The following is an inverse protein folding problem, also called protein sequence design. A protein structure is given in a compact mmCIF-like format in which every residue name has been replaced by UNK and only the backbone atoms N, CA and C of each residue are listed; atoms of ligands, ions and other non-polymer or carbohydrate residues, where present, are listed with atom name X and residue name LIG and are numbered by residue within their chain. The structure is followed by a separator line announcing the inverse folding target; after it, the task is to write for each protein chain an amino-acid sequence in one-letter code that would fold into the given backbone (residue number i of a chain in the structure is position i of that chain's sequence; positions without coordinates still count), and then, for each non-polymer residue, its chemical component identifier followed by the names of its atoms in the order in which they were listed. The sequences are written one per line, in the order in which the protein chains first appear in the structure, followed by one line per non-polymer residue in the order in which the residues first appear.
data_IF_801175174835
#
_entry.id   IF_801175174835
#
_cell.length_a   1.000
_cell.length_b   1.000
_cell.length_c   1.000
_cell.angle_alpha   90.00
_cell.angle_beta   90.00
_cell.angle_gamma   90.00
#
_symmetry.space_group_name_H-M   'P 1'
#
loop_
_entity.id
_entity.type
_entity.pdbx_description
1 polymer ?
#
# COMPACT_ATOMS: atom_id res chain seq x y z
N UNK A 1 17.22 29.97 -3.12
CA UNK A 1 17.13 29.69 -1.67
C UNK A 1 17.60 28.35 -1.22
N UNK A 2 17.67 27.30 -2.21
CA UNK A 2 18.47 25.85 -1.91
C UNK A 2 20.04 26.65 -1.94
N UNK A 3 20.55 27.15 -3.30
CA UNK A 3 21.45 27.51 -3.40
C UNK A 3 22.37 28.49 -2.57
N UNK A 4 21.73 29.20 -2.00
CA UNK A 4 21.91 30.15 -0.88
C UNK A 4 22.74 29.70 0.19
N UNK A 5 21.52 28.58 0.63
CA UNK A 5 22.13 27.98 1.92
C UNK A 5 22.88 27.02 2.09
N UNK A 6 23.34 26.25 0.58
CA UNK A 6 24.52 25.48 0.07
C UNK A 6 25.70 26.40 0.46
N UNK A 7 25.49 27.85 -0.13
CA UNK A 7 26.95 28.46 -0.23
C UNK A 7 27.04 29.53 1.13
N UNK A 8 25.96 29.41 1.73
CA UNK A 8 26.15 29.63 3.67
C UNK A 8 26.93 28.70 3.95
N UNK A 9 26.27 27.36 3.81
CA UNK A 9 27.00 25.85 4.66
C UNK A 9 28.75 25.60 3.92
N UNK A 10 28.69 25.95 2.56
CA UNK A 10 29.74 25.61 2.14
C UNK A 10 30.67 26.61 2.74
N UNK A 11 30.67 28.03 2.88
CA UNK A 11 31.31 29.19 3.62
C UNK A 11 31.59 28.28 5.11
N UNK A 12 30.98 28.10 5.87
CA UNK A 12 30.74 28.20 7.14
C UNK A 12 32.17 26.36 7.56
N UNK A 13 31.96 25.61 6.55
CA UNK A 13 33.34 24.11 6.10
C UNK A 13 34.66 25.05 5.38
N UNK A 14 34.67 26.09 4.71
CA UNK A 14 35.69 26.57 4.46
C UNK A 14 36.71 27.74 5.57
N UNK A 15 35.91 28.59 5.93
CA UNK A 15 35.95 29.95 6.58
C UNK A 15 35.94 29.40 8.13
N UNK A 16 35.13 28.24 8.49
CA UNK A 16 34.96 28.38 10.08
C UNK A 16 33.82 29.07 9.97
N UNK A 17 32.93 28.64 11.71
CA UNK A 17 31.76 29.31 11.57
C UNK A 17 31.59 30.82 11.75
N UNK A 18 31.68 31.43 12.54
CA UNK A 18 32.16 33.11 12.43
C UNK A 18 32.10 33.81 10.57
N UNK A 19 33.49 33.50 10.16
CA UNK A 19 34.22 33.72 8.97
C UNK A 19 33.28 33.07 8.58
N UNK A 20 32.61 32.56 8.01
CA UNK A 20 31.74 32.01 7.01
C UNK A 20 30.23 32.52 7.04
N UNK A 21 29.92 32.51 8.29
CA UNK A 21 28.42 33.43 8.35
C UNK A 21 28.95 35.19 8.27
N UNK A 22 30.11 35.84 8.50
CA UNK A 22 30.07 37.17 8.23
C UNK A 22 30.20 37.26 6.45
N UNK A 23 30.93 36.32 5.79
CA UNK A 23 30.92 36.43 4.70
C UNK A 23 29.66 36.36 3.96
N UNK A 24 28.72 35.52 4.68
CA UNK A 24 27.24 35.06 3.98
C UNK A 24 26.39 36.70 4.74
N UNK A 25 26.60 37.34 5.37
CA UNK A 25 26.10 38.86 5.98
C UNK A 25 26.36 39.66 4.85
N UNK A 26 27.32 39.41 4.25
CA UNK A 26 27.42 40.17 2.95
C UNK A 26 26.60 40.60 1.69
N UNK A 27 25.59 39.52 1.72
CA UNK A 27 24.47 39.39 1.06
C UNK A 27 22.51 40.03 1.78
N UNK A 28 23.35 40.42 2.78
CA UNK A 28 22.19 41.07 3.96
C UNK A 28 21.44 40.10 4.57
N UNK A 29 21.40 40.71 5.98
CA UNK A 29 20.60 39.89 6.66
C UNK A 29 19.45 39.27 6.53
N UNK A 30 18.55 40.06 5.83
CA UNK A 30 17.40 39.96 5.02
C UNK A 30 17.42 38.41 4.36
N UNK A 31 18.55 38.25 3.62
CA UNK A 31 18.27 37.34 2.70
C UNK A 31 19.19 35.96 3.30
N UNK A 32 19.82 36.03 4.84
CA UNK A 32 19.94 35.25 5.30
C UNK A 32 18.70 34.64 6.47
N UNK A 33 17.86 35.35 6.50
CA UNK A 33 16.56 35.24 7.26
C UNK A 33 15.68 34.45 6.30
N UNK A 34 15.55 34.31 4.95
CA UNK A 34 15.04 34.00 4.06
C UNK A 34 15.60 32.96 3.67
N UNK A 35 16.66 32.27 4.28
CA UNK A 35 17.73 30.95 3.67
C UNK A 35 17.53 29.74 5.16
N UNK A 36 17.42 30.31 6.84
CA UNK A 36 17.28 29.81 7.54
C UNK A 36 16.46 28.48 7.45
N UNK A 37 15.31 28.78 6.97
CA UNK A 37 14.74 27.25 6.75
C UNK A 37 14.85 26.24 6.23
N UNK A 38 16.08 26.62 4.96
CA UNK A 38 16.63 25.76 3.92
C UNK A 38 17.89 25.14 4.49
N UNK A 39 18.71 25.67 5.57
CA UNK A 39 19.82 25.24 6.37
C UNK A 39 19.47 23.95 7.15
N UNK A 40 19.05 22.63 6.29
CA UNK A 40 19.10 21.34 6.97
C UNK A 40 20.09 20.69 6.40
N UNK A 41 20.32 19.12 6.82
CA UNK A 41 20.87 18.48 6.08
C UNK A 41 20.13 17.53 4.83
N UNK A 42 18.68 17.81 4.68
CA UNK A 42 18.05 17.67 3.32
C UNK A 42 18.56 18.33 2.06
N UNK A 43 18.97 19.55 2.53
CA UNK A 43 19.07 20.80 1.48
C UNK A 43 20.37 20.49 1.34
N UNK A 44 21.70 19.57 1.70
CA UNK A 44 22.99 19.93 1.47
C UNK A 44 22.91 18.45 0.56
N UNK A 45 24.01 18.65 -0.57
CA UNK A 45 24.82 17.67 -1.58
C UNK A 45 25.49 16.96 -0.35
N UNK A 46 26.13 15.80 -0.96
CA UNK A 46 27.09 14.11 -0.60
C UNK A 46 28.06 15.02 -0.07
N UNK A 47 29.08 15.94 -0.16
CA UNK A 47 29.73 16.15 -0.53
C UNK A 47 30.40 17.26 1.38
N UNK A 48 29.06 17.90 1.14
CA UNK A 48 29.29 18.97 2.47
C UNK A 48 28.53 18.24 3.44
N UNK A 49 27.80 17.35 3.22
CA UNK A 49 27.33 16.47 4.64
C UNK A 49 28.21 15.62 5.25
N UNK A 50 29.08 14.66 4.33
CA UNK A 50 30.55 14.31 4.57
C UNK A 50 31.29 15.33 5.35
N UNK A 51 31.42 16.55 4.61
CA UNK A 51 32.45 18.10 5.70
C UNK A 51 32.04 18.14 6.84
N UNK A 52 30.52 18.54 7.25
CA UNK A 52 29.96 18.64 8.29
C UNK A 52 29.94 17.64 9.69
N UNK A 53 30.01 16.30 9.14
CA UNK A 53 30.18 15.27 9.67
C UNK A 53 31.13 15.19 9.95
N UNK A 54 32.39 15.25 9.45
CA UNK A 54 34.27 15.24 9.56
C UNK A 54 34.41 16.54 10.72
N UNK A 55 33.90 17.32 10.45
CA UNK A 55 34.28 18.76 11.53
C UNK A 55 32.96 18.33 12.90
N UNK A 56 32.38 17.76 13.47
CA UNK A 56 31.59 17.22 14.14
C UNK A 56 30.12 18.77 14.12
N UNK A 57 30.13 19.20 13.12
CA UNK A 57 29.16 20.79 13.02
C UNK A 57 28.14 20.01 12.73
N UNK A 58 27.09 20.35 13.28
CA UNK A 58 25.64 20.54 13.27
C UNK A 58 24.83 21.39 12.82
N UNK A 59 23.94 21.14 11.75
CA UNK A 59 23.86 22.45 10.68
C UNK A 59 22.67 22.86 11.59
N UNK A 60 21.29 22.02 12.44
CA UNK A 60 20.56 22.51 13.16
C UNK A 60 21.17 23.79 14.34
N UNK A 61 22.42 23.20 14.83
CA UNK A 61 23.46 23.72 15.75
C UNK A 61 23.65 25.29 15.17
N UNK A 62 24.17 25.32 14.28
CA UNK A 62 24.08 26.60 13.28
C UNK A 62 22.95 27.42 13.29
N UNK A 63 21.98 27.08 12.50
CA UNK A 63 20.67 27.57 12.32
C UNK A 63 20.03 28.38 13.69
N UNK A 64 19.96 27.40 14.84
CA UNK A 64 19.75 28.48 15.97
C UNK A 64 20.67 29.28 16.31
N UNK A 65 21.65 28.82 16.60
CA UNK A 65 22.82 30.30 16.66
C UNK A 65 22.70 31.43 15.90
N UNK A 66 22.39 31.10 14.22
CA UNK A 66 22.50 31.95 13.53
C UNK A 66 20.77 32.75 13.90
N UNK A 67 19.60 32.25 13.89
CA UNK A 67 18.51 32.73 14.93
C UNK A 67 18.41 33.60 15.60
N UNK A 68 19.30 33.02 16.92
CA UNK A 68 19.64 33.97 17.69
C UNK A 68 20.29 35.39 17.75
N UNK A 69 21.24 34.74 16.76
CA UNK A 69 22.59 36.56 16.67
C UNK A 69 21.27 37.23 15.59
N UNK A 70 20.58 36.84 15.10
CA UNK A 70 19.69 37.83 14.00
C UNK A 70 18.28 38.47 14.62
N UNK A 71 18.26 37.81 16.01
CA UNK A 71 16.77 37.92 17.04
C UNK A 71 15.23 37.84 16.27
N UNK A 72 15.62 36.43 15.41
CA UNK A 72 14.18 36.00 14.64
C UNK A 72 13.72 34.90 15.20
N UNK A 73 12.17 35.04 15.04
CA UNK A 73 11.55 33.33 15.72
C UNK A 73 11.98 32.22 14.96
N UNK A 74 12.29 30.90 16.07
CA UNK A 74 12.75 30.01 15.30
C UNK A 74 11.42 29.43 13.68
N UNK A 75 12.32 29.86 12.44
CA UNK A 75 11.08 29.27 11.76
C UNK A 75 10.88 27.53 11.44
N UNK A 76 10.08 27.34 11.38
CA UNK A 76 9.66 25.73 10.98
C UNK A 76 10.22 25.75 9.59
N UNK A 77 11.06 24.28 9.71
CA UNK A 77 11.63 23.54 8.61
C UNK A 77 10.60 23.63 7.19
N UNK A 78 11.45 24.11 6.37
CA UNK A 78 10.67 23.39 4.76
C UNK A 78 10.61 22.39 4.39
N UNK A 79 9.65 21.49 4.48
CA UNK A 79 10.04 19.66 4.03
C UNK A 79 10.13 20.04 2.22
N UNK A 80 11.83 19.96 1.92
CA UNK A 80 11.80 19.48 0.68
C UNK A 80 11.31 18.35 -0.21
N UNK A 81 10.61 18.32 -0.89
CA UNK A 81 10.18 17.11 -1.51
C UNK A 81 11.38 16.74 -2.89
N UNK A 82 12.39 15.62 -2.54
CA UNK A 82 13.16 15.35 -3.77
C UNK A 82 12.35 14.21 -4.50
N UNK A 83 12.31 14.22 -5.68
CA UNK A 83 11.95 13.48 -6.81
C UNK A 83 13.10 12.69 -7.04
N UNK A 84 12.41 11.46 -6.09
CA UNK A 84 13.72 9.87 -6.10
C UNK A 84 13.45 9.20 -7.40
N UNK A 85 14.67 8.13 -7.57
CA UNK A 85 14.28 7.66 -8.79
C UNK A 85 13.50 6.83 -8.66
N UNK A 86 13.36 6.01 -7.66
CA UNK A 86 11.98 5.30 -6.61
C UNK A 86 10.42 6.09 -7.37
N UNK A 87 10.56 7.45 -7.33
CA UNK A 87 9.32 8.35 -7.43
C UNK A 87 9.09 8.23 -9.35
N UNK A 88 10.29 8.29 -9.71
CA UNK A 88 10.11 8.28 -11.46
C UNK A 88 9.48 6.94 -12.08
N UNK A 89 10.25 6.36 -11.16
CA UNK A 89 10.30 4.23 -11.59
C UNK A 89 8.44 4.26 -10.80
N UNK A 90 8.13 4.51 -9.69
CA UNK A 90 6.84 4.70 -9.61
C UNK A 90 5.58 5.33 -10.27
N UNK A 91 5.59 6.52 -11.11
CA UNK A 91 5.43 7.37 -12.28
C UNK A 91 4.84 6.78 -13.24
N UNK A 92 6.40 6.14 -13.67
CA UNK A 92 6.63 5.54 -15.29
C UNK A 92 5.53 4.14 -15.15
N UNK A 93 5.77 3.22 -13.75
CA UNK A 93 4.90 2.07 -13.52
C UNK A 93 3.19 2.43 -13.87
N UNK A 94 2.98 3.54 -12.78
CA UNK A 94 1.53 4.49 -13.44
C UNK A 94 1.44 4.76 -14.05
N UNK A 95 2.14 5.44 -15.32
CA UNK A 95 1.69 5.84 -16.51
C UNK A 95 1.58 4.45 -17.25
N UNK A 96 2.55 3.26 -16.83
CA UNK A 96 2.49 2.24 -18.00
C UNK A 96 1.19 1.24 -17.53
N UNK A 97 0.43 1.37 -16.30
CA UNK A 97 -0.77 0.79 -16.17
C UNK A 97 -1.92 1.56 -16.71
N UNK A 98 -1.51 2.77 -16.23
CA UNK A 98 -2.77 3.65 -16.92
C UNK A 98 -2.67 3.60 -18.52
N UNK A 99 -2.00 3.38 -19.03
CA UNK A 99 -1.85 3.79 -20.43
C UNK A 99 -2.60 1.92 -21.22
N UNK A 100 -1.76 0.68 -20.23
CA UNK A 100 -2.23 -0.47 -20.36
C UNK A 100 -4.02 -0.61 -19.91
N UNK A 101 -4.41 0.15 -19.12
CA UNK A 101 -5.32 0.36 -18.74
C UNK A 101 -6.60 1.13 -19.74
N UNK A 102 -6.09 1.72 -20.11
CA UNK A 102 -6.96 2.65 -21.15
C UNK A 102 -6.42 1.82 -22.64
N UNK A 103 -5.37 0.81 -22.87
CA UNK A 103 -5.73 0.05 -23.87
C UNK A 103 -6.73 -0.80 -23.95
N UNK A 104 -6.90 -1.65 -22.62
CA UNK A 104 -7.72 -2.76 -22.25
C UNK A 104 -9.21 -1.83 -22.15
N UNK A 105 -9.30 -0.80 -21.68
CA UNK A 105 -10.41 -0.16 -21.72
C UNK A 105 -11.19 0.56 -23.10
N UNK A 106 -10.16 0.79 -23.98
CA UNK A 106 -10.54 1.89 -25.11
C UNK A 106 -10.83 0.63 -26.25
N UNK A 107 -11.56 -0.23 -26.47
CA UNK A 107 -12.12 -1.42 -26.84
C UNK A 107 -13.61 -1.77 -26.01
N UNK A 108 -13.76 -1.13 -24.91
CA UNK A 108 -15.26 -1.35 -23.85
C UNK A 108 -15.82 -0.13 -24.10
N UNK A 109 -17.55 -0.71 -24.85
CA UNK A 109 -18.66 0.72 -25.13
C UNK A 109 -19.17 0.59 -23.92
N UNK A 110 -18.72 1.69 -22.91
CA UNK A 110 -19.88 2.10 -21.99
C UNK A 110 -21.13 2.23 -21.88
N UNK A 111 -21.36 2.33 -23.35
CA UNK A 111 -23.43 1.94 -23.41
C UNK A 111 -23.57 0.14 -22.97
N UNK A 112 -22.42 -0.72 -23.62
CA UNK A 112 -22.87 -2.22 -23.08
C UNK A 112 -22.72 -2.39 -21.61
N UNK A 113 -21.90 -1.79 -21.32
CA UNK A 113 -22.03 -1.78 -19.58
C UNK A 113 -22.87 -0.98 -18.92
N UNK A 114 -23.66 -0.25 -19.05
CA UNK A 114 -24.96 0.10 -18.73
C UNK A 114 -25.97 -0.43 -19.43
N UNK A 115 -26.21 -1.14 -20.46
CA UNK A 115 -26.98 -2.01 -21.06
C UNK A 115 -27.08 -3.70 -19.97
N UNK A 116 -25.71 -3.84 -19.68
CA UNK A 116 -25.47 -5.45 -18.80
C UNK A 116 -26.13 -4.94 -17.71
N UNK A 117 -26.21 -3.98 -16.77
CA UNK A 117 -26.67 -3.88 -15.65
C UNK A 117 -27.53 -2.99 -15.64
N UNK A 118 -28.80 -2.86 -16.24
CA UNK A 118 -30.00 -3.22 -16.98
C UNK A 118 -30.61 -4.07 -16.49
N UNK A 119 -29.41 -5.19 -17.23
CA UNK A 119 -30.10 -6.62 -17.16
C UNK A 119 -30.24 -7.17 -15.97
N UNK A 120 -28.77 -6.54 -15.30
CA UNK A 120 -28.27 -7.59 -14.14
C UNK A 120 -29.86 -7.14 -13.44
N UNK A 121 -29.45 -8.64 -12.24
CA UNK A 121 -30.30 -9.34 -11.11
C UNK A 121 -29.72 -8.38 -9.66
N UNK A 122 -30.17 -7.05 -9.73
CA UNK A 122 -30.41 -5.82 -8.56
C UNK A 122 -30.25 -6.91 -7.00
N UNK A 123 -30.88 -7.83 -6.93
CA UNK A 123 -30.85 -8.67 -5.47
C UNK A 123 -29.75 -9.25 -5.73
N UNK A 124 -29.16 -9.65 -6.16
CA UNK A 124 -27.79 -10.05 -6.32
C UNK A 124 -26.54 -8.79 -6.12
N UNK A 125 -26.77 -8.07 -6.64
CA UNK A 125 -25.78 -6.71 -6.79
C UNK A 125 -26.57 -6.04 -5.26
N UNK A 126 -27.48 -6.05 -4.85
CA UNK A 126 -27.51 -5.32 -3.13
C UNK A 126 -26.85 -6.49 -2.35
N UNK A 127 -27.19 -7.57 -2.06
CA UNK A 127 -26.03 -8.64 -1.45
C UNK A 127 -25.14 -8.52 -2.08
N UNK A 128 -24.56 -8.06 -3.09
CA UNK A 128 -23.11 -8.03 -2.89
C UNK A 128 -22.50 -6.95 -2.29
N UNK A 129 -23.17 -5.70 -2.49
CA UNK A 129 -23.09 -4.58 -1.81
C UNK A 129 -22.51 -4.72 -0.54
N UNK A 130 -23.26 -5.64 0.12
CA UNK A 130 -23.58 -5.90 1.96
C UNK A 130 -21.88 -6.99 2.40
N UNK A 131 -21.96 -8.10 1.24
CA UNK A 131 -21.28 -9.22 1.66
C UNK A 131 -19.96 -8.35 1.42
N UNK A 132 -19.52 -7.39 0.74
CA UNK A 132 -18.17 -6.52 0.47
C UNK A 132 -17.92 -5.99 1.44
N UNK A 133 -18.74 -5.71 2.45
CA UNK A 133 -18.53 -4.61 3.53
C UNK A 133 -17.93 -6.18 4.93
N UNK A 134 -18.58 -7.41 5.00
CA UNK A 134 -18.31 -7.82 5.85
C UNK A 134 -17.02 -8.07 6.09
N UNK A 135 -15.93 -8.61 5.18
CA UNK A 135 -14.73 -9.06 5.20
C UNK A 135 -13.77 -7.34 6.28
N UNK A 136 -14.23 -6.77 6.56
CA UNK A 136 -13.39 -5.92 7.85
C UNK A 136 -13.51 -6.85 8.88
N UNK A 137 -14.83 -7.09 9.22
CA UNK A 137 -14.45 -8.06 10.74
C UNK A 137 -13.57 -8.99 10.81
N UNK A 138 -13.25 -9.83 9.72
CA UNK A 138 -12.25 -10.67 10.38
C UNK A 138 -11.12 -10.27 10.30
N UNK A 139 -10.49 -8.66 8.90
CA UNK A 139 -9.65 -8.38 9.04
C UNK A 139 -9.47 -7.54 10.13
N UNK A 140 -10.26 -6.90 10.95
CA UNK A 140 -10.14 -6.10 12.40
C UNK A 140 -9.39 -7.69 13.62
N UNK A 141 -10.68 -8.98 13.32
CA UNK A 141 -10.03 -9.98 13.88
C UNK A 141 -8.50 -10.66 13.69
N UNK A 142 -7.75 -10.52 12.20
CA UNK A 142 -6.71 -10.57 11.88
C UNK A 142 -5.52 -9.69 12.59
N UNK A 143 -5.85 -8.56 12.35
CA UNK A 143 -4.87 -7.52 13.41
C UNK A 143 -4.79 -7.78 14.75
N UNK A 144 -6.16 -8.17 15.67
CA UNK A 144 -6.04 -8.62 16.61
C UNK A 144 -5.02 -9.41 16.98
N UNK A 145 -4.79 -10.73 16.25
CA UNK A 145 -4.05 -11.69 16.07
C UNK A 145 -2.36 -11.41 16.07
N UNK A 146 -1.99 -10.20 15.35
CA UNK A 146 -1.14 -9.50 15.43
C UNK A 146 -0.35 -8.59 16.83
N UNK A 147 -1.04 -8.68 17.77
CA UNK A 147 -0.64 -8.24 18.68
C UNK A 147 -1.35 -8.51 19.76
N UNK A 148 -0.31 -8.41 21.21
CA UNK A 148 -0.51 -9.16 22.54
C UNK A 148 -1.56 -8.72 23.23
N UNK A 149 -1.65 -7.22 23.21
CA UNK A 149 -2.56 -6.54 23.97
C UNK A 149 -4.14 -6.39 23.23
N UNK A 150 -4.86 -6.53 24.82
CA UNK A 150 -6.16 -6.83 24.05
C UNK A 150 -7.04 -5.75 23.46
N UNK A 151 -7.60 -6.05 22.19
CA UNK A 151 -8.06 -4.63 21.71
C UNK A 151 -9.63 -5.17 21.45
N UNK A 152 -10.68 -3.71 21.25
CA UNK A 152 -11.84 -4.12 21.48
C UNK A 152 -12.52 -4.56 19.50
N UNK A 153 -12.66 -5.61 19.45
CA UNK A 153 -12.90 -5.42 18.08
C UNK A 153 -14.26 -4.67 17.27
N UNK A 154 -14.65 -3.68 18.05
CA UNK A 154 -15.74 -3.03 17.75
C UNK A 154 -14.69 -2.06 17.08
N UNK A 155 -14.17 -0.95 17.72
CA UNK A 155 -13.39 0.12 17.58
C UNK A 155 -12.13 -0.11 16.56
N UNK A 156 -12.16 -1.26 16.08
CA UNK A 156 -10.83 -2.22 15.14
C UNK A 156 -11.37 -2.20 13.87
N UNK A 157 -12.61 -2.82 14.28
CA UNK A 157 -13.25 -3.09 13.04
C UNK A 157 -13.63 -1.44 12.30
N UNK A 158 -14.13 -0.02 13.17
CA UNK A 158 -14.01 1.10 12.86
C UNK A 158 -12.88 1.68 12.13
N UNK A 159 -11.87 1.40 12.78
CA UNK A 159 -10.19 1.37 12.05
C UNK A 159 -10.41 1.03 10.74
N UNK A 160 -10.43 -0.35 10.28
CA UNK A 160 -10.56 -0.79 9.03
C UNK A 160 -11.44 -0.28 7.79
N UNK A 161 -12.85 0.29 8.26
CA UNK A 161 -13.25 1.22 7.74
C UNK A 161 -12.95 2.66 7.44
N UNK A 162 -12.28 3.08 8.48
CA UNK A 162 -11.49 4.15 8.44
C UNK A 162 -10.32 4.64 7.52
N UNK A 163 -9.59 3.03 7.56
CA UNK A 163 -8.56 3.16 6.57
C UNK A 163 -8.89 2.94 5.38
N UNK A 164 -10.06 2.74 4.94
CA UNK A 164 -10.45 3.01 3.33
C UNK A 164 -10.39 4.08 2.91
N UNK A 165 -11.26 5.01 3.65
CA UNK A 165 -11.17 6.49 3.89
C UNK A 165 -10.04 7.13 3.27
N UNK A 166 -8.97 6.72 4.49
CA UNK A 166 -7.90 7.24 4.51
C UNK A 166 -7.11 7.18 3.25
N UNK A 167 -7.29 6.16 2.69
CA UNK A 167 -6.60 5.15 1.63
C UNK A 167 -6.36 5.80 0.01
N UNK A 168 -8.11 6.31 -0.16
CA UNK A 168 -8.59 7.10 -0.75
C UNK A 168 -8.31 8.91 -1.19
N UNK A 169 -8.74 9.24 0.48
CA UNK A 169 -8.41 10.41 0.65
C UNK A 169 -6.71 10.70 0.34
N UNK A 170 -5.43 10.08 1.16
CA UNK A 170 -4.59 10.15 1.25
C UNK A 170 -4.06 9.18 0.48
N UNK A 171 -3.59 8.96 -0.82
CA UNK A 171 -2.81 7.72 -1.42
C UNK A 171 -1.05 7.80 -0.87
N UNK A 172 -1.46 7.54 -0.09
CA UNK A 172 0.31 7.27 0.95
C UNK A 172 0.43 6.25 1.76
N UNK A 173 0.85 5.05 1.57
CA UNK A 173 1.23 4.53 2.70
C UNK A 173 1.77 4.58 4.21
N UNK A 174 2.26 5.75 3.96
CA UNK A 174 2.58 6.53 5.65
C UNK A 174 1.28 7.19 6.17
N UNK A 175 0.02 7.59 5.61
CA UNK A 175 -1.21 7.73 6.66
C UNK A 175 -1.38 6.75 6.70
N UNK A 176 -1.62 5.43 6.14
CA UNK A 176 -2.37 4.95 7.04
C UNK A 176 -1.74 3.81 7.75
N UNK A 177 -0.38 3.89 8.06
CA UNK A 177 0.90 3.31 8.60
C UNK A 177 0.18 4.17 10.12
N UNK A 178 0.34 5.91 10.09
CA UNK A 178 0.79 6.53 11.22
C UNK A 178 -1.21 6.30 11.99
N UNK A 179 -1.81 6.33 10.56
CA UNK A 179 -3.39 6.19 11.57
C UNK A 179 -3.15 4.64 12.60
N UNK A 180 -2.95 3.77 11.95
CA UNK A 180 -2.80 2.40 12.60
C UNK A 180 -2.12 2.40 14.01
N UNK A 181 -0.67 3.27 13.72
CA UNK A 181 0.03 3.63 15.14
C UNK A 181 -0.59 4.52 16.02
N UNK A 182 -1.21 5.40 15.62
CA UNK A 182 -2.13 6.33 16.40
C UNK A 182 -3.09 5.94 17.41
N UNK A 183 -4.01 4.74 16.70
CA UNK A 183 -5.20 3.66 17.16
C UNK A 183 -4.23 2.97 18.21
N UNK A 184 -3.46 1.83 18.00
CA UNK A 184 -2.83 1.40 18.92
C UNK A 184 -2.21 1.94 20.25
N UNK A 185 -1.29 3.26 19.90
CA UNK A 185 -1.10 3.90 20.91
C UNK A 185 -2.36 4.45 21.63
N UNK A 186 -3.12 4.44 21.63
CA UNK A 186 -4.70 5.54 22.33
C UNK A 186 -5.20 3.90 22.93
N UNK A 187 -4.36 2.78 23.14
CA UNK A 187 -4.71 1.24 23.77
C UNK A 187 -3.56 0.74 24.28
N UNK A 188 -2.40 1.71 24.69
CA UNK A 188 -1.31 1.97 25.53
C UNK A 188 0.08 0.72 24.96
N UNK A 189 -0.03 0.90 23.34
CA UNK A 189 1.07 -0.09 22.92
C UNK A 189 1.71 1.03 22.12
N UNK A 190 3.06 0.39 22.71
CA UNK A 190 4.27 1.25 22.00
C UNK A 190 4.20 1.84 20.65
N UNK A 191 4.93 2.25 20.25
CA UNK A 191 4.79 2.71 18.71
C UNK A 191 5.67 2.09 17.91
N UNK A 192 6.64 1.77 18.23
CA UNK A 192 7.64 0.60 17.64
C UNK A 192 6.85 -0.72 17.52
N UNK A 193 6.00 -1.43 18.68
CA UNK A 193 5.37 -2.62 18.97
C UNK A 193 4.09 -2.56 17.66
N UNK A 194 3.38 -0.96 17.48
CA UNK A 194 2.40 -0.75 16.39
C UNK A 194 2.57 -0.65 15.35
N UNK A 195 3.67 -0.61 14.81
CA UNK A 195 4.53 -0.35 13.50
C UNK A 195 4.50 -1.96 13.21
N UNK A 196 5.09 -2.48 13.94
CA UNK A 196 5.80 -4.05 13.61
C UNK A 196 4.67 -5.26 13.57
N UNK A 197 3.23 -4.73 14.77
CA UNK A 197 2.26 -5.48 14.60
C UNK A 197 1.23 -5.14 13.21
N UNK A 198 1.40 -4.22 12.54
CA UNK A 198 0.98 -3.73 11.07
C UNK A 198 1.35 -4.49 9.53
N UNK A 199 2.81 -4.71 10.67
CA UNK A 199 4.29 -5.92 9.07
C UNK A 199 3.68 -7.14 9.97
N UNK A 200 3.33 -7.64 10.87
CA UNK A 200 3.05 -9.05 10.87
C UNK A 200 1.95 -9.19 10.52
N UNK A 201 1.00 -8.27 10.39
CA UNK A 201 -0.63 -8.49 9.96
C UNK A 201 -0.30 -8.93 8.33
N UNK A 202 0.14 -7.55 7.95
CA UNK A 202 0.55 -8.31 6.01
C UNK A 202 1.70 -9.03 5.97
N UNK A 203 1.91 -9.53 6.62
CA UNK A 203 3.09 -10.70 6.14
C UNK A 203 2.36 -12.18 6.61
N UNK A 204 1.24 -12.05 7.68
CA UNK A 204 0.45 -13.10 7.86
C UNK A 204 -0.60 -13.03 6.78
N UNK A 205 -0.91 -12.25 5.87
CA UNK A 205 -2.07 -11.74 5.06
C UNK A 205 -1.15 -12.58 3.70
N UNK A 206 0.17 -12.16 3.20
CA UNK A 206 0.76 -12.51 2.25
C UNK A 206 1.04 -14.00 2.19
N UNK A 207 1.01 -14.57 3.84
CA UNK A 207 1.17 -16.04 3.50
C UNK A 207 0.41 -16.83 3.39
N UNK A 208 -0.46 -16.41 3.97
CA UNK A 208 -2.15 -16.75 3.72
C UNK A 208 -2.34 -16.80 1.94
N UNK A 209 -2.41 -15.84 1.40
CA UNK A 209 -2.26 -15.48 0.10
C UNK A 209 -1.55 -16.60 -0.73
N UNK A 210 -0.09 -16.90 -0.89
CA UNK A 210 0.74 -17.38 -1.20
C UNK A 210 0.11 -19.05 -0.70
N UNK A 211 -0.34 -19.71 0.35
CA UNK A 211 -1.32 -20.68 0.50
C UNK A 211 -2.38 -21.06 -0.18
N UNK A 212 -3.55 -19.99 -0.04
CA UNK A 212 -4.49 -20.19 -0.90
C UNK A 212 -4.07 -20.33 -2.54
N UNK A 213 -3.30 -19.30 -3.31
CA UNK A 213 -2.57 -19.86 -4.30
C UNK A 213 -2.19 -21.08 -4.64
N UNK A 214 -1.45 -21.48 -4.00
CA UNK A 214 -0.40 -22.75 -4.38
C UNK A 214 -1.60 -24.01 -3.87
N UNK A 215 -2.45 -23.63 -2.92
CA UNK A 215 -3.45 -25.06 -2.79
C UNK A 215 -4.46 -25.19 -3.54
N UNK A 216 -5.26 -23.67 -4.05
CA UNK A 216 -5.84 -23.93 -5.28
C UNK A 216 -5.45 -24.12 -6.64
N UNK A 217 -4.03 -23.87 -6.85
CA UNK A 217 -3.73 -23.98 -8.30
C UNK A 217 -3.39 -25.19 -8.72
N UNK A 218 -2.39 -26.01 -7.53
CA UNK A 218 -2.63 -27.38 -7.52
C UNK A 218 -3.63 -28.75 -7.32
N UNK A 219 -4.62 -28.03 -6.39
CA UNK A 219 -5.99 -28.55 -6.41
C UNK A 219 -7.04 -28.71 -7.52
N UNK A 220 -6.86 -27.30 -8.41
CA UNK A 220 -7.82 -27.06 -9.22
C UNK A 220 -7.26 -28.17 -10.43
N UNK A 221 -8.51 -28.38 -10.73
CA UNK A 221 -8.58 -29.15 -12.67
C UNK A 221 -9.02 -27.79 -13.56
N UNK A 222 -8.80 -26.36 -13.19
CA UNK A 222 -8.95 -25.75 -13.69
C UNK A 222 -7.83 -25.35 -15.01
N UNK A 223 -8.50 -25.54 -16.12
CA UNK A 223 -8.01 -25.16 -17.11
C UNK A 223 -8.36 -23.68 -17.62
N UNK A 224 -6.93 -23.24 -17.17
CA UNK A 224 -6.75 -21.76 -17.68
C UNK A 224 -6.29 -21.23 -18.86
N UNK A 225 -7.35 -21.30 -20.15
CA UNK A 225 -6.86 -21.20 -21.49
C UNK A 225 -6.32 -20.20 -21.68
N UNK A 226 -5.51 -19.46 -21.40
CA UNK A 226 -4.50 -18.68 -22.10
C UNK A 226 -3.70 -19.08 -23.42
N UNK A 227 -4.27 -18.46 -24.35
CA UNK A 227 -3.68 -18.35 -25.45
C UNK A 227 -2.75 -17.27 -25.98
N UNK A 228 -1.75 -16.90 -25.53
CA UNK A 228 -0.77 -16.19 -26.02
C UNK A 228 -0.33 -16.90 -27.46
N UNK A 229 -1.05 -15.92 -28.00
CA UNK A 229 -0.62 -15.81 -29.55
C UNK A 229 1.21 -15.78 -29.88
N UNK A 230 1.62 -17.44 -30.17
CA UNK A 230 2.82 -17.70 -30.89
C UNK A 230 3.59 -18.47 -29.91
N UNK A 231 3.26 -19.58 -29.84
CA UNK A 231 4.52 -20.91 -29.64
C UNK A 231 3.43 -22.06 -29.19
N UNK A 232 3.56 -22.97 -30.08
CA UNK A 232 2.67 -23.96 -29.78
C UNK A 232 2.64 -24.85 -28.94
N UNK A 233 1.39 -25.04 -28.18
CA UNK A 233 1.49 -26.53 -27.13
C UNK A 233 1.85 -26.06 -26.22
N UNK A 234 1.70 -25.04 -24.66
CA UNK A 234 2.17 -25.09 -23.65
C UNK A 234 0.73 -24.82 -22.60
N UNK A 235 -0.26 -25.75 -22.19
CA UNK A 235 -1.38 -25.69 -21.26
C UNK A 235 -1.85 -24.24 -21.10
N UNK A 236 -2.38 -23.54 -21.20
CA UNK A 236 -2.98 -22.03 -20.77
C UNK A 236 -1.97 -22.17 -19.14
N UNK A 237 -2.52 -23.02 -18.26
CA UNK A 237 -2.20 -23.01 -17.01
C UNK A 237 -0.96 -23.17 -16.57
N UNK A 238 -0.25 -23.78 -17.07
CA UNK A 238 1.20 -23.64 -17.34
C UNK A 238 1.99 -22.01 -17.01
N UNK A 239 1.41 -21.42 -18.41
CA UNK A 239 1.87 -19.94 -18.50
C UNK A 239 1.19 -18.90 -17.57
N UNK A 240 0.17 -18.93 -17.01
CA UNK A 240 -0.11 -17.79 -15.71
C UNK A 240 0.49 -18.38 -14.30
N UNK A 241 0.61 -19.57 -14.29
CA UNK A 241 1.62 -19.74 -13.20
C UNK A 241 2.63 -20.04 -13.24
N UNK A 242 3.74 -20.33 -14.34
CA UNK A 242 5.24 -19.69 -14.70
C UNK A 242 5.31 -17.86 -14.57
N UNK A 243 4.04 -17.36 -14.58
CA UNK A 243 4.32 -15.93 -15.08
C UNK A 243 3.69 -15.43 -13.48
N UNK A 244 3.54 -15.79 -12.59
CA UNK A 244 2.87 -15.59 -11.34
C UNK A 244 4.12 -15.92 -10.19
N UNK A 245 4.59 -17.56 -10.90
CA UNK A 245 5.84 -17.81 -10.25
C UNK A 245 7.12 -17.26 -10.50
N UNK A 246 7.24 -16.78 -11.79
CA UNK A 246 8.28 -15.97 -12.45
C UNK A 246 8.13 -14.30 -11.56
N UNK A 247 7.52 -13.60 -11.40
CA UNK A 247 6.73 -12.80 -10.63
C UNK A 247 7.18 -12.61 -8.93
N UNK A 248 6.99 -13.92 -8.59
CA UNK A 248 6.91 -14.04 -7.06
C UNK A 248 8.55 -14.47 -7.07
N UNK A 249 9.21 -15.25 -8.19
CA UNK A 249 10.93 -15.05 -7.98
C UNK A 249 11.89 -14.04 -8.20
N UNK A 250 11.50 -13.28 -9.56
CA UNK A 250 11.58 -11.93 -10.19
C UNK A 250 12.26 -10.68 -8.61
N UNK A 251 10.68 -10.59 -8.39
CA UNK A 251 10.84 -10.18 -7.08
C UNK A 251 11.76 -10.38 -5.67
N UNK A 252 11.57 -11.96 -5.42
CA UNK A 252 12.63 -12.49 -4.34
C UNK A 252 14.17 -12.53 -4.83
N UNK A 253 14.29 -12.19 -6.27
CA UNK A 253 15.72 -12.05 -6.64
C UNK A 253 15.93 -10.55 -6.23
N UNK A 254 15.39 -9.88 -6.87
CA UNK A 254 15.30 -8.45 -6.56
C UNK A 254 15.70 -8.27 -5.03
N UNK A 255 14.93 -8.37 -4.13
CA UNK A 255 14.89 -8.39 -3.08
C UNK A 255 15.87 -8.71 -2.23
N UNK A 256 16.62 -9.94 -2.73
CA UNK A 256 17.99 -10.71 -2.51
C UNK A 256 19.26 -9.97 -3.07
N UNK A 257 18.72 -9.78 -4.17
CA UNK A 257 20.36 -9.18 -4.79
C UNK A 257 19.94 -7.41 -4.94
N UNK A 258 19.85 -6.66 -4.29
CA UNK A 258 20.15 -5.41 -4.18
C UNK A 258 20.31 -5.65 -2.49
N UNK A 259 21.71 -4.63 -2.62
CA UNK A 259 22.38 -4.76 -1.18
C UNK A 259 21.65 -4.12 0.08
N UNK A 260 21.52 -2.67 -0.64
CA UNK A 260 20.10 -2.05 0.15
C UNK A 260 18.99 -2.40 1.09
N UNK A 261 18.82 -3.64 -0.14
CA UNK A 261 17.29 -4.43 0.75
C UNK A 261 17.72 -5.82 1.73
N UNK A 262 18.98 -6.14 1.60
CA UNK A 262 19.50 -7.59 2.34
C UNK A 262 18.98 -7.43 3.91
N UNK A 263 19.19 -6.00 4.51
CA UNK A 263 19.44 -5.45 5.66
C UNK A 263 17.41 -5.59 6.27
N UNK A 264 17.30 -5.65 4.96
CA UNK A 264 15.42 -5.26 4.99
C UNK A 264 15.02 -6.53 5.03
N UNK A 265 15.20 -7.45 4.33
CA UNK A 265 15.05 -9.18 4.15
C UNK A 265 15.48 -9.49 4.92
N UNK A 266 16.86 -9.45 6.09
CA UNK A 266 17.24 -10.42 7.49
C UNK A 266 15.71 -9.76 8.20
N UNK A 267 15.84 -8.60 8.43
CA UNK A 267 14.99 -7.78 9.67
C UNK A 267 13.46 -8.34 9.12
N UNK A 268 12.79 -8.50 8.22
CA UNK A 268 11.53 -9.28 7.73
C UNK A 268 11.65 -10.91 7.89
N UNK A 269 12.93 -11.50 8.08
CA UNK A 269 12.98 -13.01 8.41
C UNK A 269 13.74 -13.15 9.58
N UNK A 270 14.02 -11.72 10.42
CA UNK A 270 13.90 -11.87 12.01
C UNK A 270 12.19 -11.44 12.46
N UNK A 271 11.50 -10.51 11.81
CA UNK A 271 10.14 -10.58 12.09
C UNK A 271 9.02 -11.70 11.89
N UNK A 272 9.51 -12.55 11.14
CA UNK A 272 8.72 -13.97 10.58
C UNK A 272 9.34 -15.15 11.24
N UNK A 273 10.56 -14.36 12.37
CA UNK A 273 11.03 -15.79 13.44
C UNK A 273 10.53 -15.41 15.08
N UNK A 274 10.47 -13.79 15.19
CA UNK A 274 9.28 -13.75 16.05
C UNK A 274 8.02 -13.57 15.55
N UNK A 275 7.55 -13.90 14.63
CA UNK A 275 5.82 -14.13 14.22
C UNK A 275 5.79 -15.85 14.83
N UNK A 276 6.71 -16.35 14.13
CA UNK A 276 7.21 -17.72 15.03
C UNK A 276 7.23 -17.68 16.21
N UNK A 277 7.28 -16.47 17.52
CA UNK A 277 7.49 -16.69 18.60
C UNK A 277 5.85 -16.56 19.24
N UNK A 278 4.66 -16.28 18.27
CA UNK A 278 3.20 -15.84 18.33
C UNK A 278 2.98 -17.54 18.22
N UNK A 279 3.90 -18.52 18.05
CA UNK A 279 3.34 -19.78 17.95
C UNK A 279 3.15 -19.84 19.27
N UNK A 280 3.72 -19.73 20.09
CA UNK A 280 3.21 -19.36 21.66
C UNK A 280 1.95 -19.37 22.17
N UNK A 281 0.88 -18.63 21.20
CA UNK A 281 -0.21 -18.49 21.41
C UNK A 281 -1.18 -19.02 20.40
N UNK A 282 -1.68 -20.32 20.00
CA UNK A 282 -2.56 -20.74 19.27
C UNK A 282 -3.95 -20.18 18.69
N UNK A 283 -4.44 -18.79 19.81
CA UNK A 283 -4.90 -18.39 19.47
C UNK A 283 -5.37 -17.17 18.95
N UNK A 284 -3.75 -16.42 19.21
CA UNK A 284 -3.38 -15.59 18.38
C UNK A 284 -3.06 -16.03 16.45
N UNK A 285 -2.35 -17.14 16.59
CA UNK A 285 -2.30 -17.65 15.46
C UNK A 285 -3.67 -17.64 14.51
N UNK A 286 -4.86 -18.40 15.26
CA UNK A 286 -5.61 -18.52 14.66
C UNK A 286 -6.77 -17.04 13.96
N UNK A 287 -6.32 -16.16 14.74
CA UNK A 287 -6.96 -14.81 14.87
C UNK A 287 -6.07 -14.29 13.21
N UNK A 288 -5.13 -14.40 13.40
CA UNK A 288 -4.27 -13.81 12.42
C UNK A 288 -4.51 -14.38 11.38
N UNK A 289 -4.35 -15.84 11.13
CA UNK A 289 -4.12 -16.50 10.03
C UNK A 289 -5.48 -16.97 9.36
N UNK A 290 -6.63 -17.07 10.44
CA UNK A 290 -7.84 -17.43 10.21
C UNK A 290 -8.46 -16.24 9.70
N UNK A 291 -8.50 -15.24 10.07
CA UNK A 291 -8.69 -13.69 10.09
C UNK A 291 -8.50 -13.22 8.09
N UNK A 292 -7.27 -13.46 8.18
CA UNK A 292 -6.63 -12.99 6.80
C UNK A 292 -7.63 -14.11 5.85
N UNK A 293 -7.43 -15.67 6.25
CA UNK A 293 -8.37 -16.22 5.48
C UNK A 293 -9.50 -16.67 5.48
N UNK A 294 -10.07 -15.75 6.18
CA UNK A 294 -12.04 -15.58 6.29
C UNK A 294 -12.00 -14.60 5.04
N UNK A 295 -11.54 -13.70 5.54
CA UNK A 295 -11.34 -11.97 4.67
C UNK A 295 -11.38 -12.78 2.85
N UNK A 296 -10.14 -13.05 2.20
CA UNK A 296 -10.04 -13.83 0.96
C UNK A 296 -11.26 -14.34 0.63
N UNK A 297 -11.57 -15.70 1.53
CA UNK A 297 -12.98 -16.37 1.08
C UNK A 297 -14.11 -15.33 1.04
N UNK A 298 -14.44 -14.47 2.26
CA UNK A 298 -15.91 -13.54 2.32
C UNK A 298 -15.63 -12.32 0.98
N UNK A 299 -14.47 -12.28 0.52
CA UNK A 299 -14.28 -10.95 -0.47
C UNK A 299 -14.37 -12.04 -2.18
N UNK A 300 -13.93 -12.93 -2.02
CA UNK A 300 -14.54 -14.15 -3.54
C UNK A 300 -16.01 -14.33 -3.05
N UNK A 301 -16.79 -14.58 -2.40
CA UNK A 301 -18.22 -14.88 -2.15
C UNK A 301 -18.80 -13.36 -2.00
N UNK A 302 -18.44 -11.92 -1.82
CA UNK A 302 -18.63 -11.09 -2.58
C UNK A 302 -18.65 -10.92 -3.67
N UNK A 303 -17.55 -11.06 -4.72
CA UNK A 303 -17.39 -11.38 -5.80
C UNK A 303 -18.48 -12.77 -6.98
N UNK A 304 -19.02 -13.77 -5.91
CA UNK A 304 -19.77 -14.47 -6.77
C UNK A 304 -21.03 -14.39 -6.58
N UNK A 305 -21.53 -12.97 -5.50
CA UNK A 305 -22.68 -12.64 -5.43
C UNK A 305 -23.04 -11.70 -7.50
N UNK A 306 -21.58 -11.12 -7.61
CA UNK A 306 -21.37 -9.81 -8.52
C UNK A 306 -21.57 -10.93 -9.74
N UNK A 307 -20.71 -12.07 -9.91
CA UNK A 307 -21.38 -13.02 -10.91
C UNK A 307 -22.77 -13.46 -11.16
N UNK A 308 -23.24 -13.78 -10.30
CA UNK A 308 -24.86 -14.43 -10.33
C UNK A 308 -25.27 -13.17 -11.00
N UNK A 309 -25.27 -11.82 -10.05
CA UNK A 309 -26.20 -10.28 -10.47
C UNK A 309 -26.03 -10.62 -12.41
N UNK A 310 -25.21 -11.35 -12.97
CA UNK A 310 -25.07 -10.99 -14.16
C UNK A 310 -25.05 -12.34 -15.13
N UNK A 311 -26.02 -13.29 -14.53
CA UNK A 311 -26.24 -14.24 -14.70
C UNK A 311 -25.38 -15.81 -15.12
N UNK A 312 -24.07 -15.14 -14.89
CA UNK A 312 -22.84 -16.61 -14.71
C UNK A 312 -22.59 -17.30 -13.66
N UNK A 313 -22.35 -17.96 -13.57
CA UNK A 313 -21.62 -18.75 -12.59
C UNK A 313 -20.47 -19.52 -12.57
N UNK A 314 -19.42 -19.54 -11.46
CA UNK A 314 -18.48 -19.64 -11.51
C UNK A 314 -18.34 -20.55 -10.07
N UNK A 315 -17.10 -21.56 -10.17
CA UNK A 315 -17.46 -22.35 -8.77
C UNK A 315 -16.21 -21.62 -7.70
N UNK A 316 -16.35 -21.36 -6.43
CA UNK A 316 -15.74 -20.55 -5.13
C UNK A 316 -14.52 -20.69 -5.51
N UNK A 317 -13.77 -21.72 -5.62
CA UNK A 317 -12.66 -22.10 -5.46
C UNK A 317 -11.95 -21.17 -6.91
N UNK A 318 -12.59 -21.20 -8.28
CA UNK A 318 -12.17 -19.83 -9.14
C UNK A 318 -12.06 -18.59 -8.32
N UNK A 319 -12.86 -18.61 -8.22
CA UNK A 319 -13.32 -17.06 -7.51
C UNK A 319 -12.16 -16.51 -6.51
N UNK A 320 -12.13 -17.52 -5.67
CA UNK A 320 -10.78 -17.21 -4.98
C UNK A 320 -9.68 -17.29 -5.50
N UNK A 321 -9.50 -17.85 -6.27
CA UNK A 321 -8.16 -18.18 -7.09
C UNK A 321 -7.65 -16.52 -7.26
N UNK A 322 -8.90 -16.18 -8.46
CA UNK A 322 -8.55 -15.08 -9.26
C UNK A 322 -8.51 -13.99 -8.18
N UNK A 323 -9.49 -13.90 -7.31
CA UNK A 323 -9.47 -12.66 -6.59
C UNK A 323 -8.03 -12.31 -5.19
N UNK A 324 -7.48 -13.98 -5.25
CA UNK A 324 -5.63 -14.18 -4.48
C UNK A 324 -5.15 -13.00 -5.31
N UNK A 325 -4.63 -14.12 -7.15
CA UNK A 325 -4.26 -13.42 -7.90
C UNK A 325 -3.87 -12.25 -8.00
N UNK A 326 -5.22 -11.45 -8.31
CA UNK A 326 -5.29 -10.20 -8.22
C UNK A 326 -4.86 -9.50 -6.94
N UNK A 327 -5.04 -9.86 -5.66
CA UNK A 327 -5.10 -9.05 -4.42
C UNK A 327 -3.44 -9.27 -4.44
N UNK A 328 -2.36 -10.57 -4.66
CA UNK A 328 -0.92 -10.68 -4.63
C UNK A 328 -0.66 -9.16 -6.06
N UNK A 329 -0.93 -9.41 -7.03
CA UNK A 329 -0.54 -8.85 -7.92
C UNK A 329 -0.38 -7.05 -7.89
N UNK A 330 -1.71 -6.92 -7.51
CA UNK A 330 -1.91 -5.61 -6.98
C UNK A 330 -1.26 -5.41 -5.50
N UNK A 331 -0.87 -6.12 -4.81
CA UNK A 331 -0.11 -5.83 -3.52
C UNK A 331 1.55 -5.35 -4.37
N UNK A 332 2.06 -6.14 -5.57
CA UNK A 332 3.30 -5.48 -5.66
C UNK A 332 3.17 -4.64 -6.12
N UNK A 333 2.17 -4.02 -6.69
CA UNK A 333 2.52 -2.66 -7.10
C UNK A 333 2.42 -1.59 -6.68
N UNK A 334 3.20 -0.73 -6.37
CA UNK A 334 3.37 1.50 -5.88
C UNK A 334 2.03 1.71 -6.34
N UNK A 335 0.70 1.16 -6.61
CA UNK A 335 -0.83 2.06 -7.29
C UNK A 335 -1.42 1.71 -6.14
N UNK A 336 -1.39 3.17 -5.55
CA UNK A 336 -2.42 3.21 -4.46
C UNK A 336 -4.15 2.95 -4.34
N UNK A 337 -3.89 1.42 -4.02
CA UNK A 337 -5.83 1.51 -3.87
C UNK A 337 -5.98 0.29 -5.37
N UNK A 338 -4.71 0.03 -6.03
CA UNK A 338 -4.81 -1.19 -6.87
C UNK A 338 -5.63 0.14 -8.33
N UNK A 339 -5.99 0.68 -8.16
CA UNK A 339 -7.32 1.25 -9.09
C UNK A 339 -6.58 1.21 -10.91
N UNK A 340 -7.74 0.58 -11.31
CA UNK A 340 -6.94 -0.04 -13.23
C UNK A 340 -6.98 -1.51 -12.81
N UNK A 341 -5.66 -1.83 -12.05
CA UNK A 341 -4.57 -2.84 -12.29
C UNK A 341 -6.05 -3.93 -11.51
N UNK A 342 -6.76 -3.84 -10.26
CA UNK A 342 -7.64 -4.67 -9.93
C UNK A 342 -8.75 -5.34 -10.68
N UNK A 343 -9.25 -4.03 -11.70
CA UNK A 343 -10.16 -4.01 -11.78
C UNK A 343 -9.97 -5.03 -13.34
N UNK A 344 -8.57 -4.51 -14.23
CA UNK A 344 -8.19 -5.06 -15.43
C UNK A 344 -7.89 -7.12 -14.97
N UNK A 345 -7.31 -6.73 -13.84
CA UNK A 345 -7.07 -8.45 -13.09
C UNK A 345 -8.11 -9.41 -13.21
N UNK A 346 -9.21 -8.65 -12.44
CA UNK A 346 -10.73 -9.45 -12.31
C UNK A 346 -11.13 -9.74 -13.22
N UNK A 347 -10.99 -8.42 -14.56
CA UNK A 347 -11.83 -8.75 -15.63
C UNK A 347 -10.94 -9.92 -16.52
N UNK A 348 -9.84 -10.09 -16.72
CA UNK A 348 -9.03 -10.82 -17.37
C UNK A 348 -9.27 -12.58 -16.27
N UNK A 349 -9.17 -12.33 -15.46
CA UNK A 349 -9.36 -13.48 -14.40
C UNK A 349 -11.12 -14.35 -14.72
N UNK A 350 -11.86 -13.30 -15.02
CA UNK A 350 -13.15 -13.74 -14.90
C UNK A 350 -13.10 -14.46 -16.77
N UNK A 351 -13.03 -13.61 -17.82
CA UNK A 351 -12.78 -13.82 -19.10
C UNK A 351 -11.74 -15.31 -19.14
N UNK A 352 -10.31 -15.32 -18.60
CA UNK A 352 -10.02 -16.74 -18.68
C UNK A 352 -10.65 -17.80 -18.11
N UNK A 353 -11.66 -17.62 -17.09
CA UNK A 353 -12.39 -18.94 -16.76
C UNK A 353 -13.75 -18.46 -17.88
N UNK A 354 -13.83 -18.40 -18.69
CA UNK A 354 -14.79 -18.16 -19.85
C UNK A 354 -16.51 -17.26 -19.98
N UNK A 355 -16.09 -16.01 -18.67
CA UNK A 355 -16.93 -15.48 -18.97
C UNK A 355 -16.58 -14.21 -20.38
N UNK A 356 -17.65 -14.12 -21.14
CA UNK A 356 -17.40 -12.81 -22.45
C UNK A 356 -16.68 -11.74 -21.32
N UNK A 357 -16.13 -10.79 -22.26
CA UNK A 357 -15.19 -9.93 -21.72
C UNK A 357 -16.28 -8.46 -21.18
N UNK A 358 -17.32 -8.38 -22.29
CA UNK A 358 -18.01 -7.14 -21.68
C UNK A 358 -18.92 -7.21 -20.21
N UNK A 359 -19.34 -8.45 -20.23
CA UNK A 359 -19.95 -8.93 -18.32
C UNK A 359 -18.95 -9.11 -18.05
N UNK A 360 -17.29 -9.67 -18.36
CA UNK A 360 -16.42 -9.97 -16.91
C UNK A 360 -16.06 -8.52 -16.35
N UNK A 361 -15.54 -7.43 -17.57
CA UNK A 361 -16.03 -6.40 -17.11
C UNK A 361 -16.73 -5.83 -16.25
N UNK A 362 -18.23 -5.72 -16.88
CA UNK A 362 -19.18 -5.30 -15.87
C UNK A 362 -19.65 -5.93 -14.28
N UNK A 363 -18.84 -6.72 -13.94
CA UNK A 363 -18.76 -8.00 -13.41
C UNK A 363 -17.57 -7.16 -11.94
N UNK A 364 -16.97 -7.15 -12.63
CA UNK A 364 -15.42 -6.60 -11.83
C UNK A 364 -14.76 -5.04 -11.40
N UNK A 365 -16.20 -4.41 -12.25
CA UNK A 365 -16.75 -2.96 -12.00
C UNK A 365 -17.82 -3.15 -10.57
N UNK A 366 -18.94 -3.58 -10.69
CA UNK A 366 -19.56 -3.87 -9.82
C UNK A 366 -19.15 -4.37 -8.64
N UNK A 367 -18.07 -5.22 -8.24
CA UNK A 367 -17.54 -5.55 -7.48
C UNK A 367 -16.67 -4.74 -6.87
N UNK A 368 -15.69 -4.17 -7.64
CA UNK A 368 -14.72 -3.08 -7.07
C UNK A 368 -15.56 -1.70 -6.50
N UNK A 369 -17.11 -1.61 -7.21
CA UNK A 369 -17.86 -0.46 -6.43
C UNK A 369 -17.75 -0.70 -4.98
N UNK A 370 -18.70 -2.51 -4.84
CA UNK A 370 -18.75 -2.86 -3.72
C UNK A 370 -17.64 -2.42 -2.46
N UNK A 371 -16.73 -3.05 -3.46
CA UNK A 371 -15.56 -3.60 -2.13
C UNK A 371 -14.56 -2.68 -2.12
N UNK A 372 -14.32 -1.57 -2.86
CA UNK A 372 -13.31 -1.00 -2.64
C UNK A 372 -13.98 1.11 -2.78
N UNK A 373 -14.96 1.59 -3.86
CA UNK A 373 -15.22 2.33 -4.56
C UNK A 373 -16.72 2.95 -3.01
N UNK A 374 -17.11 2.47 -2.72
CA UNK A 374 -18.36 2.34 -1.61
C UNK A 374 -17.69 2.09 0.03
N UNK A 375 -16.77 1.64 0.51
CA UNK A 375 -16.27 1.83 1.80
C UNK A 375 -15.92 2.71 2.24
N UNK A 376 -15.11 3.85 1.71
CA UNK A 376 -14.73 5.29 1.78
C UNK A 376 -15.52 5.76 2.57
N UNK A 377 -16.91 6.15 1.76
CA UNK A 377 -17.99 6.62 2.24
C UNK A 377 -18.27 6.37 3.99
N UNK A 378 -18.75 5.09 4.34
CA UNK A 378 -18.46 4.67 5.60
C UNK A 378 -17.31 4.70 6.26
N UNK A 379 -16.16 4.67 5.81
CA UNK A 379 -14.82 5.22 6.61
C UNK A 379 -14.76 6.50 7.19
N UNK A 380 -15.46 7.52 5.86
CA UNK A 380 -15.13 8.87 6.41
C UNK A 380 -16.23 9.17 8.02
N UNK A 381 -17.14 8.66 8.35
CA UNK A 381 -17.64 8.93 9.14
C UNK A 381 -17.58 8.01 10.46
N UNK A 382 -16.92 6.75 9.85
CA UNK A 382 -16.14 5.56 10.96
C UNK A 382 -14.52 6.46 11.83
N UNK A 383 -14.26 7.57 10.66
CA UNK A 383 -12.85 8.40 11.05
C UNK A 383 -13.11 9.07 12.10
N UNK A 384 -14.60 10.31 11.68
CA UNK A 384 -14.61 10.67 12.66
C UNK A 384 -15.18 10.23 13.91
N UNK A 385 -15.71 9.48 13.88
CA UNK A 385 -16.20 8.73 15.40
C UNK A 385 -14.94 8.10 16.18
N UNK A 386 -13.92 7.55 15.20
CA UNK A 386 -12.94 7.60 16.43
C UNK A 386 -12.09 8.33 16.61
N UNK A 387 -12.49 10.15 15.70
CA UNK A 387 -11.59 10.99 16.27
C UNK A 387 -12.55 11.48 17.56
N UNK A 388 -13.43 11.40 17.58
CA UNK A 388 -14.71 11.99 18.54
C UNK A 388 -14.33 10.83 19.84
N UNK A 389 -14.35 9.85 19.94
CA UNK A 389 -13.74 8.76 20.84
C UNK A 389 -12.25 9.18 21.45
N UNK A 390 -11.78 9.82 20.69
CA UNK A 390 -10.25 9.59 21.26
C UNK A 390 -9.51 8.40 20.96
N UNK A 391 -9.89 7.55 20.15
CA UNK A 391 -9.20 6.07 19.24
C UNK A 391 -8.08 6.61 18.58
N UNK A 392 -8.05 8.05 17.82
CA UNK A 392 -7.12 8.78 17.02
C UNK A 392 -6.18 9.68 17.44
#
# INVERSE_FOLDING_TARGET
AIDRAQLLALSILLLDEERGVAVARTFGDDAIIAVLPFVQEAAMPPLMRAGFHRRKLELDGVRTRLATTLHVEEQPLIKLRRVTWGSLLNAALLLFAAFALISLLGGIDLESFADALKDANWWWLVLALFLAQVPRVPAAVSTMGAIERPLPLGPLTTLQFAICYVNLAIPSSAARVALNIRFFQRFGVDPTTAASAGVIDSVSGFAVQIFLFLTLFFWSDLDFGLSFGGADDLEGLSTIALIVVAAIVVLAVLLIALPSWRSRVLDIWHKATAALQVLRSPKKLLQSFGGNLLCQILFAVALSACVKAFGEDLPLSSLVLINTVVSLFAGLLPIPGGMGVSEAGLTLGLTSAGIPSDTAFAIALAYRFASFYLPPIWGYFCYDWLKKKRYL
#
